data_IF_396520750824
#
_entry.id   IF_396520750824
#
_cell.length_a   1.000
_cell.length_b   1.000
_cell.length_c   1.000
_cell.angle_alpha   90.00
_cell.angle_beta   90.00
_cell.angle_gamma   90.00
#
_symmetry.space_group_name_H-M   'P 1'
#
loop_
_entity.id
_entity.type
_entity.pdbx_description
1 polymer ?
#
# COMPACT_ATOMS: atom_id res chain seq x y z
N UNK A 1 71.39 -52.43 6.80
CA UNK A 1 70.52 -51.71 7.34
C UNK A 1 69.17 -51.34 6.71
N UNK A 2 68.27 -50.92 6.37
CA UNK A 2 67.74 -50.37 5.11
C UNK A 2 66.31 -50.48 5.39
N UNK A 3 66.09 -49.57 6.08
CA UNK A 3 64.15 -49.30 6.27
C UNK A 3 63.63 -48.80 5.28
N UNK A 4 62.44 -50.06 4.92
CA UNK A 4 61.31 -49.54 3.90
C UNK A 4 60.70 -48.70 4.24
N UNK A 5 60.70 -47.75 4.08
CA UNK A 5 59.44 -46.17 4.45
C UNK A 5 58.32 -46.99 3.51
N UNK A 6 57.41 -47.55 4.54
CA UNK A 6 55.78 -47.88 4.33
C UNK A 6 55.24 -47.02 3.84
N UNK A 7 54.81 -46.24 2.88
CA UNK A 7 53.83 -45.18 2.41
C UNK A 7 52.69 -45.60 2.79
N UNK A 8 51.59 -44.71 3.80
CA UNK A 8 50.42 -45.22 4.23
C UNK A 8 49.23 -44.86 3.35
N UNK A 9 48.25 -46.11 3.14
CA UNK A 9 47.70 -46.10 2.05
C UNK A 9 46.27 -44.64 2.04
N UNK A 10 46.15 -43.58 1.46
CA UNK A 10 44.95 -42.78 1.41
C UNK A 10 43.55 -43.78 1.41
N UNK A 11 43.44 -43.72 2.59
CA UNK A 11 42.18 -44.09 2.71
C UNK A 11 41.22 -43.10 2.69
N UNK A 12 39.92 -43.87 1.69
CA UNK A 12 39.26 -43.12 0.83
C UNK A 12 38.08 -42.10 1.63
N UNK A 13 38.19 -41.00 1.32
CA UNK A 13 37.48 -39.87 1.70
C UNK A 13 35.54 -40.10 1.73
N UNK A 14 34.87 -41.34 2.36
CA UNK A 14 34.09 -41.65 2.19
C UNK A 14 33.10 -39.58 2.68
N UNK A 15 33.14 -39.16 1.44
CA UNK A 15 31.92 -37.96 2.31
C UNK A 15 30.76 -38.48 2.57
N UNK A 16 30.55 -38.57 3.91
CA UNK A 16 28.74 -38.46 4.00
C UNK A 16 28.71 -36.89 3.88
N UNK A 17 28.17 -36.60 2.78
CA UNK A 17 27.47 -35.66 2.71
C UNK A 17 26.11 -36.12 3.83
N UNK A 18 26.18 -34.83 4.74
CA UNK A 18 25.36 -35.02 6.09
C UNK A 18 23.51 -34.55 5.05
N UNK A 19 22.81 -35.52 4.47
CA UNK A 19 21.42 -34.97 4.32
C UNK A 19 20.78 -34.07 4.78
N UNK A 20 20.85 -33.11 4.37
CA UNK A 20 20.14 -31.53 4.89
C UNK A 20 19.02 -32.05 5.32
N UNK A 21 19.07 -32.09 6.12
CA UNK A 21 17.23 -32.22 7.24
C UNK A 21 16.66 -31.24 6.53
N UNK A 22 15.74 -31.15 6.26
CA UNK A 22 14.78 -30.28 5.50
C UNK A 22 14.10 -29.53 6.36
N UNK A 23 14.09 -28.11 6.30
CA UNK A 23 13.32 -27.55 8.01
C UNK A 23 11.58 -28.24 7.37
N UNK A 24 11.31 -28.24 8.63
CA UNK A 24 9.79 -28.79 8.42
C UNK A 24 8.61 -27.43 7.88
N UNK A 25 8.53 -27.27 6.83
CA UNK A 25 7.83 -26.30 6.15
C UNK A 25 6.31 -26.16 6.85
N UNK A 26 6.59 -24.62 8.00
CA UNK A 26 5.77 -24.18 8.60
C UNK A 26 4.46 -24.69 7.74
N UNK A 27 3.55 -24.90 8.71
CA UNK A 27 1.82 -25.14 7.87
C UNK A 27 1.58 -23.44 7.07
N UNK A 28 0.91 -23.72 6.16
CA UNK A 28 0.51 -22.12 5.76
C UNK A 28 -0.89 -21.59 6.47
N UNK A 29 0.05 -21.27 7.71
CA UNK A 29 -1.23 -20.34 8.61
C UNK A 29 -1.11 -18.92 8.31
N UNK A 30 -0.65 -18.50 7.18
CA UNK A 30 -1.01 -17.10 6.38
C UNK A 30 -2.00 -17.20 6.02
N UNK A 31 -2.68 -18.38 5.62
CA UNK A 31 -3.97 -18.00 4.62
C UNK A 31 -4.99 -17.21 5.38
N UNK A 32 -5.47 -17.22 6.33
CA UNK A 32 -6.73 -16.37 7.28
C UNK A 32 -5.89 -15.65 7.45
N UNK A 33 -4.40 -15.04 7.58
CA UNK A 33 -4.21 -14.10 8.26
C UNK A 33 -4.36 -12.70 6.63
N UNK A 34 -4.21 -13.50 5.20
CA UNK A 34 -4.30 -12.80 4.38
C UNK A 34 -5.29 -12.46 3.59
N UNK A 35 -6.51 -13.52 4.33
CA UNK A 35 -7.62 -13.59 3.73
C UNK A 35 -8.53 -12.91 4.46
N UNK A 36 -7.93 -12.37 5.95
CA UNK A 36 -8.54 -10.88 6.89
C UNK A 36 -8.05 -9.78 6.65
N UNK A 37 -6.83 -9.92 6.22
CA UNK A 37 -6.19 -8.64 5.81
C UNK A 37 -6.77 -8.14 4.38
N UNK A 38 -6.96 -8.81 3.11
CA UNK A 38 -7.21 -8.63 2.11
C UNK A 38 -9.24 -8.49 2.27
N UNK A 39 -9.81 -9.10 2.95
CA UNK A 39 -11.31 -8.50 3.55
C UNK A 39 -11.42 -7.31 4.12
N UNK A 40 -10.20 -7.24 4.90
CA UNK A 40 -10.47 -5.82 5.66
C UNK A 40 -10.08 -4.41 4.63
N UNK A 41 -9.20 -4.75 3.88
CA UNK A 41 -8.49 -3.60 2.79
C UNK A 41 -10.16 -3.89 1.90
N UNK A 42 -10.69 -4.52 0.93
CA UNK A 42 -11.71 -4.54 0.35
C UNK A 42 -12.91 -3.45 1.13
N UNK A 43 -13.04 -4.16 2.55
CA UNK A 43 -14.03 -3.34 2.69
C UNK A 43 -13.85 -1.66 3.39
N UNK A 44 -12.73 -1.80 3.61
CA UNK A 44 -12.08 -0.23 3.45
C UNK A 44 -12.14 0.43 2.17
N UNK A 45 -12.49 -0.30 0.64
CA UNK A 45 -12.69 0.42 -0.49
C UNK A 45 -13.86 0.62 -1.11
N UNK A 46 -14.84 -0.08 -0.62
CA UNK A 46 -16.45 0.06 -0.05
C UNK A 46 -16.34 2.00 -0.38
N UNK A 47 -16.09 2.63 0.64
CA UNK A 47 -16.64 3.74 1.04
C UNK A 47 -16.13 4.37 -0.34
N UNK A 48 -14.66 3.94 -0.40
CA UNK A 48 -14.17 4.63 -1.13
C UNK A 48 -14.57 4.63 -2.75
N UNK A 49 -14.66 3.72 -3.00
CA UNK A 49 -15.25 3.49 -4.46
C UNK A 49 -16.39 3.91 -4.92
N UNK A 50 -17.34 4.52 -3.61
CA UNK A 50 -18.66 4.99 -3.39
C UNK A 50 -18.62 6.54 -3.45
N UNK A 51 -17.39 6.82 -2.58
CA UNK A 51 -17.08 8.45 -3.28
C UNK A 51 -16.66 8.64 -4.17
N UNK A 52 -15.99 7.72 -5.30
CA UNK A 52 -15.81 8.03 -6.68
C UNK A 52 -16.80 8.22 -7.23
N UNK A 53 -17.28 7.21 -7.42
CA UNK A 53 -18.69 6.74 -8.20
C UNK A 53 -19.60 8.35 -8.08
N UNK A 54 -19.93 8.52 -6.43
CA UNK A 54 -20.94 9.99 -6.77
C UNK A 54 -20.16 11.13 -7.23
N UNK A 55 -18.43 11.30 -6.99
CA UNK A 55 -17.61 12.62 -7.59
C UNK A 55 -18.45 12.69 -8.86
N UNK A 56 -18.38 11.59 -9.57
CA UNK A 56 -17.93 11.53 -11.11
C UNK A 56 -19.60 11.36 -12.06
N UNK A 57 -20.58 11.02 -10.45
CA UNK A 57 -22.10 11.83 -11.21
C UNK A 57 -22.49 13.30 -11.52
N UNK A 58 -23.31 13.85 -12.07
CA UNK A 58 -23.64 15.35 -12.20
C UNK A 58 -24.25 15.91 -10.96
N UNK A 59 -24.11 16.75 -10.64
CA UNK A 59 -25.12 17.29 -9.07
C UNK A 59 -25.94 17.49 -9.49
N UNK A 60 -26.76 17.49 -10.47
CA UNK A 60 -28.22 17.63 -10.94
C UNK A 60 -28.55 16.82 -11.23
N UNK A 61 -28.02 15.43 -11.58
CA UNK A 61 -28.49 14.20 -11.68
C UNK A 61 -28.88 13.65 -10.08
N UNK A 62 -28.05 13.70 -9.22
CA UNK A 62 -27.90 13.38 -7.47
C UNK A 62 -28.87 14.43 -7.25
N UNK A 63 -29.38 15.21 -7.48
CA UNK A 63 -30.16 16.46 -6.79
C UNK A 63 -31.57 15.95 -7.53
N UNK A 64 -31.84 15.67 -8.41
CA UNK A 64 -33.04 15.67 -9.10
C UNK A 64 -33.54 13.97 -9.03
N UNK A 65 -32.80 13.10 -9.14
CA UNK A 65 -33.39 11.52 -9.56
C UNK A 65 -32.97 10.63 -7.99
N UNK A 66 -32.50 11.38 -7.11
CA UNK A 66 -32.29 10.83 -6.01
C UNK A 66 -30.76 9.95 -5.62
N UNK A 67 -30.41 9.51 -4.66
CA UNK A 67 -28.81 8.60 -4.56
C UNK A 67 -29.09 6.97 -5.20
N UNK A 68 -30.18 6.52 -5.21
CA UNK A 68 -30.16 5.37 -5.68
C UNK A 68 -30.45 5.11 -7.18
N UNK A 69 -30.86 6.42 -8.02
CA UNK A 69 -30.98 5.84 -9.54
C UNK A 69 -29.59 5.96 -9.88
N UNK A 70 -29.83 5.14 -11.27
CA UNK A 70 -28.57 5.11 -12.18
C UNK A 70 -27.88 5.85 -13.00
N UNK A 71 -26.98 6.83 -13.20
CA UNK A 71 -26.74 7.92 -13.29
C UNK A 71 -27.05 7.56 -14.92
N UNK A 72 -27.56 8.69 -15.96
CA UNK A 72 -27.64 9.32 -17.02
C UNK A 72 -26.56 9.91 -17.73
N UNK A 73 -25.77 10.96 -16.80
CA UNK A 73 -24.75 11.70 -17.19
C UNK A 73 -23.38 11.31 -16.22
N UNK A 74 -22.08 10.87 -16.88
CA UNK A 74 -21.01 10.88 -15.87
C UNK A 74 -20.42 11.97 -16.55
N UNK A 75 -20.14 13.10 -15.80
CA UNK A 75 -19.29 14.26 -15.81
C UNK A 75 -18.36 15.11 -15.10
N UNK A 76 -17.59 15.31 -15.29
CA UNK A 76 -16.03 16.20 -14.45
C UNK A 76 -16.86 17.61 -14.28
N UNK A 77 -18.30 18.02 -14.89
CA UNK A 77 -18.40 19.19 -14.08
C UNK A 77 -18.78 19.45 -12.80
N UNK A 78 -19.05 18.80 -12.10
CA UNK A 78 -19.38 18.90 -10.71
C UNK A 78 -17.68 19.28 -10.27
N UNK A 79 -16.49 19.16 -10.99
CA UNK A 79 -15.28 19.54 -10.27
C UNK A 79 -14.99 20.74 -10.64
N UNK A 80 -15.33 21.56 -11.65
CA UNK A 80 -15.32 22.73 -12.18
C UNK A 80 -16.32 23.91 -11.31
N UNK A 81 -17.28 23.15 -11.27
CA UNK A 81 -18.76 23.97 -10.26
C UNK A 81 -17.67 24.14 -8.65
N UNK A 82 -17.57 22.68 -7.92
CA UNK A 82 -17.02 22.97 -6.62
C UNK A 82 -16.02 24.02 -6.79
N UNK A 83 -15.14 23.81 -7.99
CA UNK A 83 -13.76 24.87 -7.66
C UNK A 83 -14.43 26.46 -8.00
N UNK A 84 -15.10 26.54 -8.78
CA UNK A 84 -15.83 27.81 -9.57
C UNK A 84 -16.47 28.64 -8.28
N UNK A 85 -17.81 27.63 -8.18
CA UNK A 85 -18.97 28.47 -7.03
C UNK A 85 -18.69 28.51 -5.27
N UNK A 86 -18.17 27.23 -5.02
CA UNK A 86 -18.08 26.97 -3.74
C UNK A 86 -16.98 27.81 -3.10
N UNK A 87 -16.45 29.17 -3.67
CA UNK A 87 -15.22 29.74 -3.09
C UNK A 87 -14.25 28.79 -2.55
N UNK A 88 -13.80 27.53 -3.38
CA UNK A 88 -12.44 26.33 -3.71
C UNK A 88 -10.93 27.03 -3.05
N UNK A 89 -10.83 27.99 -4.75
CA UNK A 89 -9.50 28.44 -4.06
C UNK A 89 -9.22 29.44 -3.07
N UNK A 90 -9.90 30.47 -2.19
CA UNK A 90 -9.37 31.29 -1.29
C UNK A 90 -9.53 30.00 -0.24
N UNK A 91 -9.97 29.22 0.38
CA UNK A 91 -9.94 28.11 1.14
C UNK A 91 -8.85 27.30 0.70
N UNK A 92 -8.67 26.89 -0.03
CA UNK A 92 -7.19 26.28 -0.70
C UNK A 92 -5.95 26.86 -0.15
N UNK A 93 -6.15 28.36 -0.65
CA UNK A 93 -5.02 29.50 -0.89
C UNK A 93 -4.71 29.54 1.24
N UNK A 94 -5.92 29.61 2.05
CA UNK A 94 -5.78 29.77 3.25
C UNK A 94 -5.32 28.26 3.84
N UNK A 95 -5.47 27.51 3.32
CA UNK A 95 -4.30 26.37 3.74
C UNK A 95 -3.20 26.40 3.45
N UNK A 96 -2.90 26.24 2.29
CA UNK A 96 -1.78 26.66 1.57
C UNK A 96 -0.96 27.66 2.53
N UNK A 97 -1.37 28.84 2.64
CA UNK A 97 -0.83 29.60 3.91
C UNK A 97 -0.27 29.46 5.31
N UNK A 98 -1.42 28.57 5.76
CA UNK A 98 -0.65 27.83 6.92
C UNK A 98 0.52 27.10 7.14
N UNK A 99 -0.06 25.84 5.98
CA UNK A 99 0.63 24.76 6.05
C UNK A 99 1.98 24.82 5.42
N UNK A 100 2.25 25.42 4.89
CA UNK A 100 3.66 26.04 4.17
C UNK A 100 4.69 26.44 5.15
N UNK A 101 4.52 27.47 5.30
CA UNK A 101 5.39 28.10 6.68
C UNK A 101 5.27 27.52 7.78
N UNK A 102 4.61 26.55 8.28
CA UNK A 102 4.64 25.63 9.47
C UNK A 102 5.56 24.30 9.00
N UNK A 103 5.36 23.93 8.16
CA UNK A 103 6.13 22.87 7.56
C UNK A 103 7.77 23.67 7.41
N UNK A 104 7.95 24.64 7.03
CA UNK A 104 9.22 25.09 6.85
C UNK A 104 9.71 25.53 8.25
N UNK A 105 8.98 25.95 9.13
CA UNK A 105 9.21 26.23 10.45
C UNK A 105 9.68 25.06 11.05
N UNK A 106 8.69 23.52 11.15
CA UNK A 106 9.01 22.56 11.28
C UNK A 106 10.63 22.11 10.96
N UNK A 107 10.48 21.76 9.62
CA UNK A 107 12.21 21.30 8.87
C UNK A 107 13.64 22.16 9.46
N UNK A 108 13.27 23.53 9.36
CA UNK A 108 14.29 24.34 9.97
C UNK A 108 14.64 24.19 11.66
N UNK A 109 13.52 24.01 12.50
CA UNK A 109 13.88 23.56 13.75
C UNK A 109 14.30 21.97 13.53
N UNK A 110 13.57 21.12 13.23
CA UNK A 110 13.69 19.78 13.05
C UNK A 110 15.54 19.59 12.56
N UNK A 111 16.08 20.02 11.46
CA UNK A 111 17.38 20.34 10.90
C UNK A 111 18.31 21.01 12.46
N UNK A 112 17.96 22.00 12.82
CA UNK A 112 18.70 22.72 14.02
C UNK A 112 19.30 22.20 15.15
N UNK A 113 18.56 21.12 15.38
CA UNK A 113 18.72 19.55 16.42
C UNK A 113 19.23 18.37 16.12
#
# INVERSE_FOLDING_TARGET
MTATVERPASRPRTGRRQPWKGRPERPPRGIGRHALLGGIALLWLIPLLWAVYTSLRSYEDTASNGYFSLPRSFGVDNYTDAWTQSGMPHFFWNSVLITVPAVLGTLLFSAAV
#
